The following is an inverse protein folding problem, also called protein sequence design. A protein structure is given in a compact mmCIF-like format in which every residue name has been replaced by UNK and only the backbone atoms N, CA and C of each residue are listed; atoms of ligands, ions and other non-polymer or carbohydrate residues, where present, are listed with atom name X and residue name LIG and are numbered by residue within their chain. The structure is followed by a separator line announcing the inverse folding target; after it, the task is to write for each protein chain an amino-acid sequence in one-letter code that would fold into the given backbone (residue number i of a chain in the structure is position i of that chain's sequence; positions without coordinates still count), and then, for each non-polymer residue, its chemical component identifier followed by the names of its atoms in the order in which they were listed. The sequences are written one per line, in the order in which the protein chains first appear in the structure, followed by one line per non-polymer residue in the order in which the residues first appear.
data_IF_511764028677
#
_entry.id   IF_511764028677
#
_cell.length_a   1.000
_cell.length_b   1.000
_cell.length_c   1.000
_cell.angle_alpha   90.00
_cell.angle_beta   90.00
_cell.angle_gamma   90.00
#
_symmetry.space_group_name_H-M   'P 1'
#
loop_
_entity.id
_entity.type
_entity.pdbx_description
1 polymer ?
#
# COMPACT_ATOMS: atom_id res chain seq x y z
N UNK A 1 -16.37 -10.13 1.68
CA UNK A 1 -15.29 -9.77 1.08
C UNK A 1 -14.45 -8.96 2.07
N UNK A 2 -13.09 -8.72 2.28
CA UNK A 2 -12.04 -8.36 2.81
C UNK A 2 -11.04 -7.97 2.49
N UNK A 3 -10.62 -5.97 2.72
CA UNK A 3 -9.71 -5.69 1.75
C UNK A 3 -8.49 -5.33 2.79
N UNK A 4 -7.40 -5.51 2.36
CA UNK A 4 -6.21 -5.07 3.37
C UNK A 4 -5.32 -3.79 2.76
N UNK A 5 -5.64 -2.84 3.13
CA UNK A 5 -4.91 -1.47 3.22
C UNK A 5 -3.89 -1.46 3.91
N UNK A 6 -2.95 -0.74 3.45
CA UNK A 6 -1.63 -0.70 4.08
C UNK A 6 -0.92 0.90 3.78
N UNK A 7 -0.80 1.36 5.29
CA UNK A 7 -0.30 3.01 5.02
C UNK A 7 1.18 2.89 5.37
N UNK A 8 1.90 3.20 3.88
CA UNK A 8 3.37 3.33 3.72
C UNK A 8 3.39 5.12 4.07
N UNK A 9 2.97 5.46 4.99
CA UNK A 9 3.29 6.94 5.91
C UNK A 9 3.89 7.10 7.38
N UNK A 10 4.71 8.19 7.04
CA UNK A 10 5.26 8.05 8.03
C UNK A 10 4.92 8.47 9.83
N UNK A 11 3.24 8.61 9.64
CA UNK A 11 2.76 8.54 10.40
C UNK A 11 1.42 7.93 10.45
N UNK A 12 1.11 7.44 11.62
CA UNK A 12 -0.27 6.44 12.13
C UNK A 12 -1.15 7.54 11.33
N UNK A 13 -1.33 8.43 12.10
CA UNK A 13 -2.15 9.24 11.04
C UNK A 13 -2.49 10.58 10.77
N UNK A 14 -1.43 10.36 9.92
CA UNK A 14 -1.16 11.33 8.69
C UNK A 14 -1.98 11.29 7.44
N UNK A 15 -1.81 12.58 6.61
CA UNK A 15 -2.10 12.19 5.24
C UNK A 15 -2.82 11.21 4.71
N UNK A 16 -2.24 10.26 4.71
CA UNK A 16 -2.00 8.58 4.23
C UNK A 16 -3.14 7.97 5.09
N UNK A 17 -3.05 8.00 6.04
CA UNK A 17 -3.76 7.31 7.09
C UNK A 17 -5.34 7.86 6.95
N UNK A 18 -5.48 8.86 6.47
CA UNK A 18 -6.53 9.70 6.86
C UNK A 18 -7.72 9.30 5.09
N UNK A 19 -6.67 9.44 4.20
CA UNK A 19 -7.15 8.93 2.58
C UNK A 19 -7.41 7.72 2.68
N UNK A 20 -6.80 6.47 3.80
CA UNK A 20 -6.88 4.79 3.94
C UNK A 20 -8.27 4.86 4.79
N UNK A 21 -8.22 5.62 5.22
CA UNK A 21 -9.65 5.79 6.64
C UNK A 21 -11.28 6.12 6.00
N UNK A 22 -10.92 6.76 4.94
CA UNK A 22 -11.74 7.48 4.23
C UNK A 22 -12.30 6.56 3.30
N UNK A 23 -11.39 5.72 2.53
CA UNK A 23 -11.88 4.00 1.88
C UNK A 23 -12.09 3.29 2.30
N UNK A 24 -11.41 3.04 3.63
CA UNK A 24 -12.34 2.34 4.98
C UNK A 24 -13.45 2.47 5.30
N UNK A 25 -13.87 3.74 5.28
CA UNK A 25 -15.91 4.05 5.96
C UNK A 25 -16.31 4.16 4.75
N UNK A 26 -16.10 4.07 3.31
CA UNK A 26 -16.78 3.66 2.08
C UNK A 26 -17.06 2.28 2.29
N UNK A 27 -15.88 1.49 2.19
CA UNK A 27 -15.90 -0.38 2.48
C UNK A 27 -16.86 -0.76 3.00
N UNK A 28 -17.11 0.04 4.11
CA UNK A 28 -18.03 -0.55 5.35
C UNK A 28 -19.24 -0.11 5.04
N UNK A 29 -19.47 0.58 4.82
CA UNK A 29 -21.00 1.21 4.10
C UNK A 29 -21.81 0.03 2.55
N UNK A 30 -20.67 -0.21 2.33
CA UNK A 30 -20.69 -1.11 1.13
C UNK A 30 -20.84 -2.56 1.42
N UNK A 31 -20.30 -2.92 2.72
CA UNK A 31 -20.60 -4.22 3.53
C UNK A 31 -19.44 -4.93 3.38
N UNK A 32 -18.60 -4.16 3.01
CA UNK A 32 -17.15 -5.21 3.19
C UNK A 32 -16.22 -4.96 4.16
N UNK A 33 -15.30 -5.49 4.80
CA UNK A 33 -14.56 -5.95 5.88
C UNK A 33 -13.56 -5.17 5.09
N UNK A 34 -12.60 -4.33 6.30
CA UNK A 34 -11.16 -3.73 5.60
C UNK A 34 -10.35 -3.34 7.34
N UNK A 35 -9.36 -3.66 6.55
CA UNK A 35 -8.02 -3.50 7.91
C UNK A 35 -6.57 -2.58 7.46
N UNK A 36 -6.53 -1.77 7.96
CA UNK A 36 -5.95 -0.39 7.81
C UNK A 36 -4.44 -1.17 8.78
N UNK A 37 -3.45 -1.98 8.37
CA UNK A 37 -1.52 -2.07 8.53
C UNK A 37 -1.10 -0.88 7.81
N UNK A 38 -0.11 -0.47 9.66
CA UNK A 38 0.54 0.93 9.55
C UNK A 38 1.93 0.02 9.41
N UNK A 39 2.93 0.41 8.45
CA UNK A 39 4.28 -0.21 8.27
C UNK A 39 5.25 0.32 9.46
N UNK A 40 4.63 1.35 10.45
CA UNK A 40 5.77 1.67 11.17
C UNK A 40 6.24 2.83 11.01
N UNK A 41 7.04 3.34 11.58
CA UNK A 41 8.00 4.54 12.00
C UNK A 41 9.27 4.44 11.72
N UNK A 42 10.04 2.73 12.34
CA UNK A 42 11.25 2.01 12.06
C UNK A 42 12.15 1.56 10.45
N UNK A 43 13.00 1.45 11.14
CA UNK A 43 13.68 1.42 9.65
C UNK A 43 13.08 -0.01 8.16
N UNK A 44 12.83 0.36 7.31
CA UNK A 44 12.51 -1.10 6.29
C UNK A 44 13.53 -1.18 5.60
N UNK A 45 14.33 -2.49 5.65
CA UNK A 45 15.16 -2.83 4.69
C UNK A 45 14.72 -3.32 3.42
N UNK A 46 15.30 -2.71 2.47
CA UNK A 46 14.88 -3.48 1.33
C UNK A 46 15.33 -4.86 1.16
N UNK A 47 14.83 -5.36 -0.29
CA UNK A 47 15.02 -7.01 -0.24
C UNK A 47 16.95 -6.89 -1.11
N UNK A 48 17.46 -7.68 -0.56
CA UNK A 48 18.79 -8.07 -1.05
C UNK A 48 19.15 -9.20 -2.14
N UNK A 49 18.09 -9.64 -2.54
CA UNK A 49 17.69 -10.73 -3.53
C UNK A 49 18.95 -11.83 -2.87
N UNK A 50 18.34 -12.24 -2.06
CA UNK A 50 18.96 -13.79 -1.06
C UNK A 50 18.21 -14.66 -1.94
N UNK A 51 17.03 -14.71 -2.48
CA UNK A 51 16.32 -16.03 -2.87
C UNK A 51 16.12 -16.89 -1.68
N UNK A 52 16.08 -17.21 -0.50
CA UNK A 52 15.73 -17.72 0.64
C UNK A 52 14.30 -17.76 0.47
N UNK A 53 13.41 -17.01 0.37
CA UNK A 53 12.16 -16.92 0.44
C UNK A 53 11.63 -17.95 -1.23
N UNK A 54 12.18 -18.23 -1.93
CA UNK A 54 11.84 -19.20 -3.00
C UNK A 54 11.94 -20.75 -2.50
N UNK A 55 12.36 -20.74 -1.62
CA UNK A 55 13.10 -22.09 -0.75
C UNK A 55 12.20 -22.27 1.07
N UNK A 56 12.28 -20.82 1.36
CA UNK A 56 11.28 -21.54 2.71
C UNK A 56 10.23 -20.90 2.77
N UNK A 57 9.36 -19.86 1.96
CA UNK A 57 8.23 -19.92 1.58
C UNK A 57 7.67 -18.27 2.19
N UNK A 58 8.89 -17.93 3.00
CA UNK A 58 8.37 -15.87 3.63
C UNK A 58 10.30 -15.73 3.65
N UNK A 59 9.97 -14.30 4.00
CA UNK A 59 11.08 -13.69 4.16
C UNK A 59 11.92 -14.16 5.55
N UNK A 60 13.36 -14.01 5.10
CA UNK A 60 14.21 -14.06 6.34
C UNK A 60 14.51 -13.04 7.36
N UNK A 61 13.63 -12.01 7.23
CA UNK A 61 13.71 -10.88 8.40
C UNK A 61 12.82 -11.10 8.58
N UNK A 62 12.74 -10.93 10.09
CA UNK A 62 11.60 -10.89 11.45
C UNK A 62 10.87 -9.67 11.52
N UNK A 63 10.41 -9.28 10.78
CA UNK A 63 9.63 -7.79 10.65
C UNK A 63 8.50 -7.86 10.41
N UNK A 64 8.01 -6.81 10.43
CA UNK A 64 6.19 -6.99 9.73
C UNK A 64 5.42 -7.48 8.34
N UNK A 65 6.65 -7.40 7.30
CA UNK A 65 6.55 -7.91 6.06
C UNK A 65 5.69 -9.62 5.94
N UNK A 66 6.68 -10.33 6.67
CA UNK A 66 6.06 -11.71 7.15
C UNK A 66 4.56 -11.55 7.50
N UNK A 67 4.18 -11.02 8.46
CA UNK A 67 2.72 -10.75 9.16
C UNK A 67 1.81 -10.63 8.42
N UNK A 68 2.35 -9.47 7.49
CA UNK A 68 1.15 -8.39 6.55
C UNK A 68 0.88 -10.00 5.45
N UNK A 69 1.97 -10.61 4.50
CA UNK A 69 1.42 -11.85 3.63
C UNK A 69 1.09 -12.61 4.01
N UNK A 70 0.56 -12.60 5.64
CA UNK A 70 -0.31 -13.68 6.60
C UNK A 70 -1.84 -13.26 6.49
N UNK A 71 -2.05 -11.84 6.99
CA UNK A 71 -3.14 -11.08 6.55
C UNK A 71 -3.67 -11.30 5.19
N UNK A 72 -2.62 -11.26 3.89
CA UNK A 72 -3.28 -11.19 2.89
C UNK A 72 -3.41 -11.92 2.16
N UNK A 73 -3.42 -13.26 2.99
CA UNK A 73 -3.78 -14.61 2.60
C UNK A 73 -5.48 -15.21 2.70
N UNK A 74 -6.06 -14.10 3.68
CA UNK A 74 -7.14 -14.12 3.68
C UNK A 74 -7.96 -12.82 2.91
N UNK A 75 -7.47 -12.01 2.16
CA UNK A 75 -7.92 -10.77 1.85
C UNK A 75 -8.77 -10.63 0.00
N UNK A 76 -9.56 -10.49 -0.20
CA UNK A 76 -9.64 -10.24 -1.17
C UNK A 76 -9.39 -9.20 -2.05
N UNK A 77 -8.97 -8.19 -1.91
CA UNK A 77 -8.33 -7.23 -2.08
C UNK A 77 -7.59 -6.10 -1.45
N UNK A 78 -6.35 -5.26 -1.84
CA UNK A 78 -5.73 -4.57 -1.47
C UNK A 78 -5.66 -3.01 -2.03
N UNK A 79 -5.14 -2.32 -1.18
CA UNK A 79 -4.80 -1.29 -1.33
C UNK A 79 -3.89 0.20 -0.80
N UNK A 80 -2.86 0.26 -1.62
CA UNK A 80 -1.79 0.95 -0.72
C UNK A 80 -1.57 2.27 -1.00
N UNK A 81 -1.10 3.08 0.06
CA UNK A 81 -0.82 4.39 0.39
C UNK A 81 0.19 4.56 0.88
N UNK A 82 1.01 5.55 0.00
CA UNK A 82 2.24 6.29 -0.29
C UNK A 82 2.11 7.85 0.16
N UNK A 83 2.77 8.11 0.91
CA UNK A 83 3.16 10.18 0.57
C UNK A 83 4.16 10.01 -0.72
N UNK A 84 4.06 11.26 -1.18
CA UNK A 84 5.21 11.62 -2.35
C UNK A 84 6.33 12.05 -1.58
N UNK A 85 7.71 11.45 -1.81
CA UNK A 85 8.63 11.74 -1.40
C UNK A 85 9.76 12.28 -2.57
N UNK A 86 10.25 13.40 -3.61
CA UNK A 86 11.03 13.70 -4.61
C UNK A 86 10.19 12.56 -5.50
N UNK A 87 8.88 13.16 -6.06
CA UNK A 87 8.53 12.29 -6.87
C UNK A 87 8.43 10.89 -7.01
N UNK A 88 8.29 9.92 -6.02
CA UNK A 88 8.28 8.78 -5.57
C UNK A 88 7.78 8.62 -4.34
N UNK A 89 7.23 7.03 -4.72
CA UNK A 89 6.45 6.64 -3.16
C UNK A 89 7.62 6.08 -2.45
N UNK A 90 6.99 6.30 -0.63
CA UNK A 90 7.84 6.50 0.29
C UNK A 90 9.28 5.68 0.10
N UNK A 91 10.12 5.83 0.22
CA UNK A 91 11.15 4.39 0.14
C UNK A 91 10.90 3.62 1.18
N UNK A 92 10.51 3.67 2.04
CA UNK A 92 9.88 2.59 3.41
C UNK A 92 8.27 1.92 2.92
N UNK A 93 7.68 1.94 2.16
CA UNK A 93 6.81 1.22 1.66
C UNK A 93 6.91 0.36 0.03
N UNK A 94 8.15 1.32 -0.78
CA UNK A 94 8.46 0.24 -1.46
C UNK A 94 10.03 -1.08 -1.78
N UNK A 95 10.26 -0.22 -0.13
CA UNK A 95 11.38 -1.61 0.57
C UNK A 95 11.09 -2.25 0.87
N UNK A 96 8.79 -2.32 1.91
CA UNK A 96 8.38 -3.43 2.20
C UNK A 96 7.93 -3.96 1.23
N UNK A 97 7.30 -3.42 -0.08
CA UNK A 97 6.28 -3.97 -0.68
C UNK A 97 7.50 -4.85 -2.18
N UNK A 98 8.67 -4.69 -2.27
CA UNK A 98 9.60 -5.38 -2.81
C UNK A 98 9.63 -6.84 -2.21
N UNK A 99 9.47 -6.64 -0.77
CA UNK A 99 9.86 -8.16 -0.27
C UNK A 99 8.38 -8.50 0.22
N UNK A 100 7.51 -8.11 0.24
CA UNK A 100 5.48 -8.69 0.03
C UNK A 100 5.76 -9.15 -0.96
N UNK A 101 6.46 -9.02 -2.06
CA UNK A 101 5.99 -9.71 -3.51
C UNK A 101 7.17 -10.52 -3.76
N UNK A 102 8.22 -10.23 -3.28
CA UNK A 102 9.55 -11.15 -3.63
C UNK A 102 8.97 -12.65 -2.76
N UNK A 103 8.91 -12.65 -1.62
CA UNK A 103 7.79 -13.54 -0.65
C UNK A 103 6.89 -14.03 -0.43
N UNK A 104 6.00 -13.70 -1.33
CA UNK A 104 4.18 -14.00 -1.68
C UNK A 104 3.19 -13.46 -2.29
N UNK A 105 3.66 -13.09 -3.49
CA UNK A 105 2.92 -12.92 -4.74
C UNK A 105 1.80 -13.55 -5.19
N UNK A 106 2.05 -15.02 -4.69
CA UNK A 106 1.13 -16.32 -4.86
C UNK A 106 -0.43 -15.67 -4.66
N UNK A 107 -0.23 -14.94 -3.12
CA UNK A 107 -1.32 -14.74 -2.50
C UNK A 107 -2.54 -13.29 -2.74
N UNK A 108 -1.43 -12.44 -3.83
CA UNK A 108 -2.14 -11.92 -4.44
C UNK A 108 -2.84 -11.49 -5.74
N UNK A 109 -2.20 -12.60 -6.81
CA UNK A 109 -2.90 -12.95 -7.68
C UNK A 109 -4.02 -12.79 -7.98
N UNK A 110 -4.45 -12.34 -9.44
CA UNK A 110 -5.77 -12.27 -9.45
C UNK A 110 -6.87 -11.50 -8.50
N UNK A 111 -6.27 -11.18 -7.59
CA UNK A 111 -7.25 -9.90 -6.23
C UNK A 111 -7.05 -8.76 -7.24
N UNK A 112 -8.48 -7.72 -6.87
CA UNK A 112 -7.90 -6.30 -7.03
C UNK A 112 -7.00 -5.64 -6.42
N UNK A 113 -6.35 -4.87 -6.96
CA UNK A 113 -5.94 -3.45 -6.09
C UNK A 113 -5.48 -2.29 -6.85
N UNK A 114 -5.45 -1.55 -5.79
CA UNK A 114 -5.37 -0.31 -6.32
C UNK A 114 -4.19 0.55 -5.05
N UNK A 115 -4.01 2.03 -5.49
CA UNK A 115 -2.88 2.95 -4.55
C UNK A 115 -3.64 4.38 -4.66
N UNK A 116 -3.48 4.74 -3.75
CA UNK A 116 -3.64 6.44 -3.02
C UNK A 116 -2.24 6.81 -2.93
N UNK A 117 -1.69 7.97 -3.30
CA UNK A 117 -0.78 8.83 -3.36
C UNK A 117 -1.46 10.70 -2.53
N UNK A 118 -0.46 10.75 -1.24
CA UNK A 118 -0.58 11.82 -0.91
C UNK A 118 0.36 12.68 -1.02
N UNK A 119 0.69 13.91 -1.78
CA UNK A 119 1.26 14.88 -1.77
C UNK A 119 1.07 16.63 -1.54
N UNK A 120 2.01 17.20 -0.93
CA UNK A 120 1.96 18.70 -0.72
C UNK A 120 1.63 19.41 -2.09
N UNK A 121 2.42 18.76 -3.38
CA UNK A 121 2.08 19.59 -4.25
C UNK A 121 2.08 19.36 -6.08
N UNK A 122 2.88 17.78 -6.26
CA UNK A 122 2.83 17.51 -6.87
C UNK A 122 4.00 15.96 -7.05
N UNK A 123 4.44 15.57 -8.49
CA UNK A 123 5.07 14.41 -8.29
C UNK A 123 3.99 13.41 -7.73
N UNK A 124 2.68 13.12 -7.64
CA UNK A 124 2.08 12.14 -7.52
C UNK A 124 1.76 11.18 -8.23
N UNK A 125 1.80 11.30 -9.58
CA UNK A 125 1.15 10.67 -10.85
C UNK A 125 2.67 9.65 -11.37
N UNK A 126 3.88 10.42 -10.93
CA UNK A 126 5.36 9.38 -11.02
C UNK A 126 5.24 8.18 -10.10
N UNK A 127 4.63 8.80 -8.40
CA UNK A 127 4.79 7.47 -7.34
C UNK A 127 3.75 6.60 -7.26
N UNK A 128 2.16 7.25 -8.11
CA UNK A 128 1.26 6.50 -8.60
C UNK A 128 1.46 5.31 -9.29
N UNK A 129 1.86 5.69 -10.44
CA UNK A 129 3.06 4.88 -11.85
C UNK A 129 3.88 3.84 -11.15
N UNK A 130 4.13 4.17 -10.42
CA UNK A 130 4.86 3.51 -9.24
C UNK A 130 4.28 2.17 -8.77
N UNK A 131 3.67 2.60 -7.76
CA UNK A 131 2.88 1.47 -7.30
C UNK A 131 2.35 0.94 -7.77
N UNK A 132 1.01 1.00 -9.17
CA UNK A 132 0.74 0.80 -10.18
C UNK A 132 1.74 -0.86 -10.50
N UNK A 133 3.11 -1.09 -10.36
CA UNK A 133 3.40 -1.74 -11.15
C UNK A 133 3.42 -3.09 -10.44
N UNK A 134 3.42 -2.82 -9.11
CA UNK A 134 3.06 -4.07 -7.93
C UNK A 134 2.43 -4.91 -8.61
N UNK A 135 1.09 -3.82 -8.92
CA UNK A 135 -0.32 -4.67 -9.44
C UNK A 135 -0.15 -5.25 -11.01
N UNK A 136 0.56 -4.57 -11.61
CA UNK A 136 0.79 -5.14 -12.97
C UNK A 136 0.85 -6.09 -13.14
N UNK A 137 2.61 -6.23 -12.83
CA UNK A 137 3.57 -7.52 -12.91
C UNK A 137 2.80 -8.54 -11.91
N UNK A 138 2.16 -8.87 -10.92
CA UNK A 138 1.52 -9.72 -10.08
C UNK A 138 0.37 -10.14 -10.83
N UNK A 139 -0.17 -9.83 -11.96
CA UNK A 139 -1.57 -10.41 -12.49
C UNK A 139 -2.55 -9.71 -11.37
N UNK A 140 -2.57 -8.60 -10.67
CA UNK A 140 -3.89 -8.42 -10.13
C UNK A 140 -4.44 -6.95 -10.64
N UNK A 141 -5.83 -6.91 -10.90
CA UNK A 141 -6.31 -6.37 -11.80
C UNK A 141 -6.41 -4.72 -10.91
N UNK A 142 -6.08 -3.91 -11.74
CA UNK A 142 -6.00 -2.26 -11.02
C UNK A 142 -7.26 -1.55 -11.04
N UNK A 143 -7.90 -1.83 -9.94
CA UNK A 143 -9.13 -0.87 -9.62
C UNK A 143 -8.71 0.86 -9.91
N UNK A 144 -9.54 1.43 -10.87
CA UNK A 144 -9.44 2.47 -11.29
C UNK A 144 -10.82 3.17 -10.67
N UNK A 145 -10.38 4.70 -10.99
CA UNK A 145 -11.80 5.85 -10.54
C UNK A 145 -12.35 6.82 -11.57
N UNK A 146 -12.97 7.62 -11.33
CA UNK A 146 -12.90 8.76 -12.31
C UNK A 146 -11.50 9.54 -12.65
N UNK A 147 -10.39 9.53 -11.89
CA UNK A 147 -9.26 10.21 -11.59
C UNK A 147 -8.21 9.42 -11.38
N UNK A 148 -7.03 9.84 -11.08
CA UNK A 148 -6.30 8.76 -10.42
C UNK A 148 -6.41 9.27 -8.76
N UNK A 149 -6.18 8.42 -8.33
CA UNK A 149 -6.48 7.93 -6.67
C UNK A 149 -5.60 8.90 -6.02
N UNK A 150 -5.10 10.41 -5.23
CA UNK A 150 -4.74 10.96 -5.02
C UNK A 150 -4.90 12.51 -4.11
N UNK A 151 -4.65 12.38 -2.97
CA UNK A 151 -4.92 13.38 -2.53
C UNK A 151 -3.93 14.50 -2.05
N UNK A 152 -4.45 15.88 -1.80
CA UNK A 152 -3.22 17.14 -2.13
C UNK A 152 -3.47 17.18 -0.43
N UNK A 153 -2.10 17.57 0.21
CA UNK A 153 -2.49 18.47 1.72
C UNK A 153 -0.89 18.11 2.68
N UNK A 154 -0.86 19.02 3.63
CA UNK A 154 0.01 18.55 4.56
C UNK A 154 -0.59 18.12 5.74
N UNK A 155 -1.64 18.81 6.04
CA UNK A 155 -2.45 17.87 7.31
C UNK A 155 -3.49 16.98 6.66
N UNK A 156 -4.03 16.58 8.17
CA UNK A 156 -5.45 15.71 8.03
C UNK A 156 -6.61 16.51 7.41
N UNK A 157 -6.31 17.66 8.09
CA UNK A 157 -7.68 19.16 7.28
C UNK A 157 -7.61 19.22 6.09
N UNK A 158 -6.49 19.58 5.96
CA UNK A 158 -6.41 19.59 4.34
C UNK A 158 -6.47 18.41 3.30
N UNK A 159 -6.63 17.82 4.18
CA UNK A 159 -6.49 16.06 2.98
C UNK A 159 -8.31 15.92 3.28
N UNK A 160 -8.90 16.52 3.85
CA UNK A 160 -10.37 16.02 4.05
C UNK A 160 -10.55 17.28 3.22
N UNK A 161 -10.54 18.24 2.68
CA UNK A 161 -10.75 19.45 1.91
C UNK A 161 -10.43 19.27 0.37
N UNK A 162 -9.73 18.58 0.28
CA UNK A 162 -9.44 17.93 -1.25
C UNK A 162 -10.57 17.83 -1.83
N UNK A 163 -10.69 17.69 -3.01
CA UNK A 163 -12.21 17.83 -3.48
C UNK A 163 -11.88 17.40 -4.79
#
# INVERSE_FOLDING_TARGET
MKVLLLNGGPHPQGCVATALEEVSSVLKVEGIDSEIVWIGNQPVAGCIGCGLCRKEGQCFRQDGVNAFIEKAKECDGFIFGSPVHYGSASGAITSFLDRVFYSGSVHFRGKPGACVVSCRRGGNTAAFDQLNKYFTINQMPVVSSQYWNQVHGTSRIEVLQDK
#
